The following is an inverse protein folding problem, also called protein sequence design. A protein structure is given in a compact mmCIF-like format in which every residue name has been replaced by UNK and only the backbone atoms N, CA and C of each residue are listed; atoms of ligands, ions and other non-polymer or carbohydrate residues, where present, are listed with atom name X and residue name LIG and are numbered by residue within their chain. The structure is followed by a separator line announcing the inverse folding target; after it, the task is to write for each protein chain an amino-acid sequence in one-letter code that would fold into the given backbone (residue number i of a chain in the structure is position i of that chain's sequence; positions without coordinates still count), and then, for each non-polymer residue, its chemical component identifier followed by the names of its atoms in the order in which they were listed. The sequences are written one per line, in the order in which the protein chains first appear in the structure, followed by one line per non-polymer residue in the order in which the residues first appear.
data_IF_191924110371
#
_entry.id   IF_191924110371
#
_cell.length_a   1.000
_cell.length_b   1.000
_cell.length_c   1.000
_cell.angle_alpha   90.00
_cell.angle_beta   90.00
_cell.angle_gamma   90.00
#
_symmetry.space_group_name_H-M   'P 1'
#
loop_
_entity.id
_entity.type
_entity.pdbx_description
1 polymer ?
#
# COMPACT_ATOMS: atom_id res chain seq x y z
N UNK A 1 -5.39 -3.00 9.55
CA UNK A 1 -4.20 -3.12 8.63
C UNK A 1 -3.19 -3.66 10.09
N UNK A 2 -3.42 -3.34 11.46
CA UNK A 2 -2.63 -4.31 12.59
C UNK A 2 -1.79 -5.01 11.89
N UNK A 3 -2.83 -6.15 11.70
CA UNK A 3 -2.00 -7.65 11.18
C UNK A 3 -0.92 -7.81 10.55
N UNK A 4 -1.42 -6.94 9.63
CA UNK A 4 -0.44 -6.69 8.42
C UNK A 4 0.82 -5.71 8.16
N UNK A 5 0.79 -4.43 9.54
CA UNK A 5 1.84 -3.74 9.75
C UNK A 5 3.11 -4.45 10.73
N UNK A 6 2.45 -5.72 11.61
CA UNK A 6 3.36 -6.26 12.56
C UNK A 6 3.75 -7.45 11.33
N UNK A 7 3.40 -7.97 10.64
CA UNK A 7 3.98 -8.59 9.01
C UNK A 7 5.55 -8.18 8.78
N UNK A 8 4.25 -6.81 8.87
CA UNK A 8 5.69 -5.97 7.71
C UNK A 8 7.09 -5.54 8.64
N UNK A 9 7.23 -4.96 9.43
CA UNK A 9 8.04 -5.09 10.33
C UNK A 9 9.19 -6.43 10.94
N UNK A 10 8.41 -6.93 11.36
CA UNK A 10 9.21 -8.70 11.29
C UNK A 10 9.50 -9.43 10.34
N UNK A 11 8.95 -9.20 9.56
CA UNK A 11 8.80 -10.21 7.96
C UNK A 11 10.50 -10.54 7.53
N UNK A 12 10.70 -11.30 6.31
CA UNK A 12 11.90 -11.60 6.15
C UNK A 12 12.69 -10.89 5.34
N UNK A 13 12.31 -9.72 4.96
CA UNK A 13 13.04 -8.68 4.47
C UNK A 13 12.12 -6.95 4.96
N UNK A 14 12.50 -6.64 6.36
CA UNK A 14 11.89 -5.68 6.62
C UNK A 14 12.69 -4.44 6.29
N UNK A 15 11.62 -3.09 5.98
CA UNK A 15 12.62 -1.92 5.31
C UNK A 15 12.70 -1.85 3.97
N UNK A 16 12.13 -3.11 3.59
CA UNK A 16 12.34 -2.85 1.82
C UNK A 16 11.60 -1.48 1.32
N UNK A 17 11.90 -1.34 -0.28
CA UNK A 17 10.63 -0.12 -0.77
C UNK A 17 9.06 -0.76 -0.70
N UNK A 18 9.25 -2.12 -0.90
CA UNK A 18 7.69 -2.67 -0.73
C UNK A 18 7.54 -3.84 0.00
N UNK A 19 6.14 -4.88 0.30
CA UNK A 19 5.83 -5.32 1.18
C UNK A 19 6.88 -6.68 1.27
N UNK A 20 7.51 -6.79 0.01
CA UNK A 20 8.93 -7.99 0.11
C UNK A 20 10.18 -7.64 -0.90
N UNK A 21 10.83 -6.96 0.18
CA UNK A 21 11.74 -6.29 -0.59
C UNK A 21 11.78 -5.22 -1.62
N UNK A 22 12.71 -4.92 -2.68
CA UNK A 22 12.43 -3.67 -3.28
C UNK A 22 11.61 -3.50 -4.67
N UNK A 23 10.55 -4.64 -4.71
CA UNK A 23 9.97 -4.90 -6.18
C UNK A 23 8.69 -5.25 -5.97
N UNK A 24 7.31 -4.55 -6.45
CA UNK A 24 6.15 -4.64 -6.19
C UNK A 24 6.01 -5.77 -6.29
N UNK A 25 4.70 -6.77 -5.70
CA UNK A 25 4.50 -7.89 -5.24
C UNK A 25 3.00 -8.21 -5.54
N UNK A 26 2.09 -9.46 -5.28
CA UNK A 26 0.85 -9.81 -5.05
C UNK A 26 0.62 -8.78 -3.93
N UNK A 27 1.23 -8.88 -3.09
CA UNK A 27 1.13 -8.68 -1.76
C UNK A 27 1.12 -7.09 -1.42
N UNK A 28 1.53 -6.18 -2.64
CA UNK A 28 1.84 -4.91 -2.60
C UNK A 28 0.74 -4.70 -3.38
N UNK A 29 -0.20 -5.36 -4.77
CA UNK A 29 -1.42 -5.41 -5.16
C UNK A 29 -2.40 -5.43 -4.35
N UNK A 30 -2.62 -6.23 -3.27
CA UNK A 30 -3.71 -6.50 -2.27
C UNK A 30 -3.17 -5.10 -1.21
N UNK A 31 -2.33 -5.12 -1.06
CA UNK A 31 -2.15 -3.43 0.06
C UNK A 31 -2.93 -2.45 -0.09
N UNK A 32 -2.58 -2.16 -1.28
CA UNK A 32 -2.48 -0.30 -1.93
C UNK A 32 -3.83 -0.31 -1.62
N UNK A 33 -4.91 -1.29 -2.82
CA UNK A 33 -6.03 -0.81 -2.40
C UNK A 33 -7.09 -0.81 -0.86
N UNK A 34 -6.49 -1.35 -0.36
CA UNK A 34 -6.81 -1.27 0.94
C UNK A 34 -6.48 0.33 2.03
N UNK A 35 -4.92 0.21 1.68
CA UNK A 35 -4.96 1.57 1.77
C UNK A 35 -5.53 3.11 1.02
N UNK A 36 -5.85 2.95 0.22
CA UNK A 36 -6.75 3.85 -0.89
C UNK A 36 -8.15 3.76 -0.42
N UNK A 37 -8.73 2.34 0.63
CA UNK A 37 -10.42 2.49 1.34
C UNK A 37 -10.18 3.68 2.03
N UNK A 38 -9.31 2.64 2.93
CA UNK A 38 -8.65 3.41 4.86
C UNK A 38 -9.23 4.76 4.52
N UNK A 39 -8.19 5.54 3.57
CA UNK A 39 -7.98 7.11 3.40
C UNK A 39 -9.49 7.37 2.94
N UNK A 40 -10.15 6.53 1.76
CA UNK A 40 -10.87 7.27 1.55
C UNK A 40 -12.32 7.17 2.60
N UNK A 41 -12.34 6.14 3.31
CA UNK A 41 -13.27 5.72 4.60
C UNK A 41 -12.88 6.73 5.80
N UNK A 42 -11.53 7.62 5.79
CA UNK A 42 -10.77 8.37 6.70
C UNK A 42 -10.90 7.75 8.58
N UNK A 43 -10.25 6.35 8.03
CA UNK A 43 -9.56 5.23 9.03
C UNK A 43 -8.57 5.82 9.47
N UNK A 44 -8.46 6.27 10.80
CA UNK A 44 -6.74 6.57 11.06
C UNK A 44 -5.69 5.33 10.72
N UNK A 45 -4.62 5.80 10.34
CA UNK A 45 -3.23 5.55 9.36
C UNK A 45 -2.15 5.38 10.19
N UNK A 46 -2.14 6.39 11.44
CA UNK A 46 -1.40 6.85 11.82
C UNK A 46 -0.26 5.43 12.62
N UNK A 47 -1.15 4.49 12.99
CA UNK A 47 -0.74 3.53 13.85
C UNK A 47 0.01 2.71 12.95
N UNK A 48 -0.06 2.76 11.62
CA UNK A 48 0.77 1.82 10.54
C UNK A 48 1.21 2.67 9.87
N UNK A 49 2.35 2.72 10.39
CA UNK A 49 3.16 3.59 9.58
C UNK A 49 4.44 3.02 8.48
N UNK A 50 4.40 2.11 8.52
CA UNK A 50 5.23 0.71 7.79
C UNK A 50 4.39 0.54 6.47
N UNK A 51 2.92 0.03 6.90
CA UNK A 51 1.84 0.06 5.81
C UNK A 51 1.62 1.79 4.84
N UNK A 52 2.03 3.16 5.76
CA UNK A 52 1.68 4.19 5.13
C UNK A 52 3.03 4.27 4.06
N UNK A 53 4.06 4.19 4.61
CA UNK A 53 5.29 4.05 3.86
C UNK A 53 5.26 3.42 2.10
N UNK A 54 5.35 2.10 2.05
CA UNK A 54 5.37 1.44 1.47
C UNK A 54 4.22 1.49 0.54
N UNK A 55 3.02 2.14 1.17
CA UNK A 55 1.81 2.65 0.21
C UNK A 55 1.95 4.20 -0.75
N UNK A 56 2.84 4.71 -0.11
CA UNK A 56 3.36 6.34 -0.88
C UNK A 56 4.35 5.80 -1.55
N UNK A 57 5.69 4.88 -1.67
CA UNK A 57 6.39 4.43 -2.54
C UNK A 57 5.57 3.85 -3.92
N UNK A 58 4.44 2.84 -3.42
CA UNK A 58 3.70 2.12 -4.73
C UNK A 58 3.23 2.80 -5.66
N UNK A 59 2.42 4.16 -4.84
CA UNK A 59 1.89 4.75 -5.54
C UNK A 59 2.30 5.73 -6.20
N UNK A 60 3.65 6.17 -6.25
CA UNK A 60 4.17 6.84 -6.93
C UNK A 60 4.95 6.13 -8.26
N UNK A 61 4.63 5.33 -8.85
CA UNK A 61 5.32 3.53 -9.38
C UNK A 61 4.40 4.05 -10.53
N UNK A 62 5.01 4.17 -12.15
CA UNK A 62 3.44 4.42 -13.18
C UNK A 62 2.16 3.72 -12.89
N UNK A 63 2.99 2.13 -12.82
CA UNK A 63 1.57 1.20 -12.85
C UNK A 63 0.56 1.19 -12.04
N UNK A 64 0.73 1.70 -10.58
CA UNK A 64 -0.24 2.07 -9.62
C UNK A 64 -1.17 3.30 -9.68
N UNK A 65 -0.30 4.37 -10.94
CA UNK A 65 -1.42 5.79 -11.05
C UNK A 65 -1.82 4.93 -12.04
N UNK A 66 -1.81 4.66 -13.04
CA UNK A 66 -2.31 4.17 -13.97
C UNK A 66 -3.73 3.57 -13.48
N UNK A 67 -3.45 2.72 -12.50
CA UNK A 67 -4.63 1.36 -11.78
C UNK A 67 -5.14 2.04 -10.42
N UNK A 68 -5.05 3.74 -10.40
CA UNK A 68 -6.09 4.48 -9.39
C UNK A 68 -7.53 4.35 -9.96
N UNK A 69 -8.45 4.46 -8.65
CA UNK A 69 -9.75 4.38 -8.85
C UNK A 69 -9.97 5.66 -10.21
N UNK A 70 -9.30 6.49 -9.54
CA UNK A 70 -9.69 7.95 -10.29
C UNK A 70 -9.52 7.84 -12.04
N UNK A 71 -8.33 6.80 -12.06
CA UNK A 71 -8.18 7.20 -13.50
C UNK A 71 -8.76 6.04 -14.33
N UNK A 72 -9.61 5.42 -13.39
CA UNK A 72 -10.25 3.80 -14.33
C UNK A 72 -11.01 4.52 -15.62
N UNK A 73 -11.64 4.14 -16.63
CA UNK A 73 -12.77 4.72 -17.15
C UNK A 73 -14.05 4.84 -17.09
N UNK A 74 -14.62 3.97 -15.40
CA UNK A 74 -15.92 4.03 -15.06
C UNK A 74 -15.71 4.69 -13.58
N UNK A 75 -14.79 5.79 -13.42
CA UNK A 75 -14.96 6.79 -12.61
C UNK A 75 -15.51 7.65 -12.49
N UNK A 76 -16.79 7.91 -11.37
CA UNK A 76 -17.79 9.07 -11.31
C UNK A 76 -17.05 10.39 -11.34
#
# INVERSE_FOLDING_TARGET
LMGVEKLLQSGPRPGGACCYGEQPTLADCCLIPQVYNARRFQCALEEFPRVVEIAEHCNGLPAFVQAAPENQPDAE
#
